data_IF_914853157394
#
_entry.id   IF_914853157394
#
_cell.length_a   1.000
_cell.length_b   1.000
_cell.length_c   1.000
_cell.angle_alpha   90.00
_cell.angle_beta   90.00
_cell.angle_gamma   90.00
#
_symmetry.space_group_name_H-M   'P 1'
#
loop_
_entity.id
_entity.type
_entity.pdbx_description
1 polymer ?
#
# COMPACT_ATOMS: atom_id res chain seq x y z
N UNK A 1 36.20 -9.40 -43.52
CA UNK A 1 35.36 -9.31 -42.32
C UNK A 1 35.45 -9.57 -40.87
N UNK A 2 35.30 -10.89 -40.77
CA UNK A 2 35.32 -11.23 -39.19
C UNK A 2 37.00 -11.54 -38.50
N UNK A 3 37.72 -11.66 -39.56
CA UNK A 3 39.54 -11.62 -39.24
C UNK A 3 39.65 -9.78 -38.65
N UNK A 4 39.13 -8.87 -39.57
CA UNK A 4 39.30 -7.26 -38.80
C UNK A 4 38.35 -7.13 -37.94
N UNK A 5 37.04 -7.93 -37.46
CA UNK A 5 36.35 -7.05 -36.47
C UNK A 5 37.17 -8.14 -35.05
N UNK A 6 38.01 -9.39 -35.21
CA UNK A 6 38.48 -10.15 -33.37
C UNK A 6 37.69 -10.78 -33.23
N UNK A 7 36.51 -10.94 -34.20
CA UNK A 7 35.14 -11.94 -33.90
C UNK A 7 35.35 -12.96 -34.40
N UNK A 8 34.48 -13.83 -33.72
CA UNK A 8 34.36 -15.50 -33.89
C UNK A 8 33.24 -15.57 -35.41
N UNK A 9 33.75 -15.99 -36.71
CA UNK A 9 32.73 -16.12 -37.93
C UNK A 9 31.24 -16.20 -37.73
N UNK A 10 31.06 -17.34 -36.74
CA UNK A 10 29.67 -17.45 -36.26
C UNK A 10 29.13 -15.97 -35.69
N UNK A 11 29.79 -15.13 -34.92
CA UNK A 11 29.20 -14.27 -34.44
C UNK A 11 28.75 -13.41 -35.32
N UNK A 12 29.72 -12.97 -36.44
CA UNK A 12 29.49 -12.07 -37.51
C UNK A 12 28.57 -12.68 -38.35
N UNK A 13 28.47 -14.34 -38.70
CA UNK A 13 27.07 -14.39 -39.16
C UNK A 13 25.93 -14.70 -38.60
N UNK A 14 25.85 -14.75 -37.42
CA UNK A 14 24.44 -13.85 -36.50
C UNK A 14 24.23 -12.64 -35.98
N UNK A 15 25.19 -11.89 -36.77
CA UNK A 15 25.19 -10.23 -36.54
C UNK A 15 24.29 -9.71 -38.18
N UNK A 16 24.82 -10.78 -39.67
CA UNK A 16 24.57 -10.62 -40.63
C UNK A 16 23.02 -10.84 -40.73
N UNK A 17 22.75 -12.27 -40.09
CA UNK A 17 20.94 -12.48 -40.46
C UNK A 17 20.31 -11.58 -39.14
N UNK A 18 20.40 -11.31 -38.12
CA UNK A 18 20.02 -9.94 -37.65
C UNK A 18 19.73 -8.97 -38.37
N UNK A 19 20.58 -8.33 -38.99
CA UNK A 19 20.71 -7.32 -39.67
C UNK A 19 19.73 -7.19 -40.88
N UNK A 20 19.89 -8.34 -41.60
CA UNK A 20 18.89 -8.73 -43.19
C UNK A 20 17.66 -8.85 -42.37
N UNK A 21 17.06 -9.37 -41.01
CA UNK A 21 15.65 -9.95 -40.81
C UNK A 21 15.06 -8.44 -40.27
N UNK A 22 15.69 -7.91 -39.31
CA UNK A 22 15.65 -6.27 -38.41
C UNK A 22 16.09 -5.08 -38.55
N UNK A 23 16.77 -5.48 -39.63
CA UNK A 23 17.47 -3.79 -39.98
C UNK A 23 18.83 -3.96 -38.68
N UNK A 24 18.64 -2.20 -38.99
CA UNK A 24 19.69 -1.54 -37.65
C UNK A 24 19.18 -2.05 -36.12
N UNK A 25 18.06 -2.23 -36.05
CA UNK A 25 17.38 -2.56 -34.52
C UNK A 25 17.49 -4.11 -34.39
N UNK A 26 17.88 -5.15 -35.24
CA UNK A 26 18.77 -6.00 -35.13
C UNK A 26 20.14 -6.51 -34.13
N UNK A 27 20.45 -5.16 -34.12
CA UNK A 27 21.90 -5.68 -34.05
C UNK A 27 22.05 -4.87 -32.91
N UNK A 28 21.05 -4.15 -32.14
CA UNK A 28 20.76 -3.80 -31.22
C UNK A 28 20.74 -5.06 -29.69
N UNK A 29 21.42 -4.82 -28.57
CA UNK A 29 21.38 -6.25 -27.82
C UNK A 29 19.85 -5.92 -27.00
N UNK A 30 19.49 -7.83 -27.43
CA UNK A 30 18.13 -7.89 -26.79
C UNK A 30 18.39 -8.09 -25.75
N UNK A 31 17.34 -7.76 -24.57
CA UNK A 31 17.18 -8.41 -23.25
C UNK A 31 16.98 -9.55 -22.99
N UNK A 32 17.69 -9.99 -22.35
CA UNK A 32 18.25 -11.76 -22.14
C UNK A 32 16.93 -11.82 -21.43
N UNK A 33 16.07 -12.75 -21.61
CA UNK A 33 15.28 -13.49 -20.84
C UNK A 33 15.31 -14.02 -19.38
N UNK A 34 15.29 -13.56 -18.67
CA UNK A 34 15.35 -14.37 -17.07
C UNK A 34 14.76 -15.26 -17.04
N UNK A 35 15.14 -16.33 -15.95
CA UNK A 35 14.40 -17.36 -15.28
C UNK A 35 12.91 -16.59 -15.18
N UNK A 36 12.04 -17.44 -15.80
CA UNK A 36 10.36 -17.18 -15.82
C UNK A 36 9.57 -17.41 -14.19
N UNK A 37 8.46 -16.57 -14.16
CA UNK A 37 8.10 -16.31 -12.42
C UNK A 37 7.58 -17.52 -12.63
N UNK A 38 7.43 -18.36 -11.26
CA UNK A 38 6.81 -19.66 -10.62
C UNK A 38 5.33 -19.78 -11.39
N UNK A 39 4.80 -18.39 -10.68
CA UNK A 39 3.25 -18.06 -10.99
C UNK A 39 2.58 -17.91 -12.35
N UNK A 40 3.86 -18.19 -14.00
CA UNK A 40 3.53 -17.84 -14.88
C UNK A 40 2.57 -18.51 -15.54
N UNK A 41 2.13 -19.83 -15.43
CA UNK A 41 0.94 -20.51 -16.24
C UNK A 41 -0.08 -20.54 -14.85
N UNK A 42 0.02 -19.43 -14.08
CA UNK A 42 -1.34 -19.75 -13.23
C UNK A 42 -2.30 -18.35 -13.59
N UNK A 43 -3.78 -18.71 -13.84
CA UNK A 43 -4.31 -17.51 -13.71
C UNK A 43 -4.42 -16.19 -12.17
N UNK A 44 -3.60 -15.34 -12.54
CA UNK A 44 -3.47 -14.09 -12.54
C UNK A 44 -4.43 -13.56 -11.36
N UNK A 45 -5.61 -13.34 -11.97
CA UNK A 45 -6.99 -12.85 -11.58
C UNK A 45 -7.56 -14.03 -10.43
N UNK A 46 -7.48 -15.18 -10.74
CA UNK A 46 -8.08 -16.36 -9.66
C UNK A 46 -6.68 -16.22 -8.71
N UNK A 47 -5.35 -16.08 -8.48
CA UNK A 47 -4.49 -15.59 -7.67
C UNK A 47 -5.15 -14.10 -6.56
N UNK A 48 -5.33 -13.16 -7.18
CA UNK A 48 -5.40 -12.28 -6.43
C UNK A 48 -6.96 -12.25 -5.96
N UNK A 49 -7.99 -12.99 -6.52
CA UNK A 49 -9.23 -12.82 -5.77
C UNK A 49 -8.94 -13.68 -4.67
N UNK A 50 -8.48 -14.76 -4.46
CA UNK A 50 -7.56 -15.54 -3.36
C UNK A 50 -6.84 -14.87 -2.26
N UNK A 51 -5.94 -13.73 -2.66
CA UNK A 51 -5.34 -13.16 -1.43
C UNK A 51 -6.36 -12.59 -0.96
N UNK A 52 -7.30 -11.83 -1.94
CA UNK A 52 -8.29 -10.69 -1.43
C UNK A 52 -8.82 -11.17 -0.36
N UNK A 53 -9.34 -12.52 -0.47
CA UNK A 53 -10.46 -13.32 0.46
C UNK A 53 -10.18 -13.95 1.32
N UNK A 54 -8.67 -14.01 1.45
CA UNK A 54 -7.63 -14.76 2.60
C UNK A 54 -7.72 -13.44 3.57
N UNK A 55 -7.77 -12.08 3.11
CA UNK A 55 -7.75 -10.99 4.30
C UNK A 55 -9.11 -11.05 5.02
N UNK A 56 -10.36 -10.90 3.97
CA UNK A 56 -11.33 -11.22 4.74
C UNK A 56 -11.98 -11.90 5.52
N UNK A 57 -11.38 -13.36 5.11
CA UNK A 57 -12.21 -14.88 6.01
C UNK A 57 -10.90 -14.82 7.69
N UNK A 58 -10.08 -13.78 7.53
CA UNK A 58 -8.84 -14.11 8.78
C UNK A 58 -9.24 -13.07 10.22
N UNK A 59 -9.85 -14.35 11.02
CA UNK A 59 -10.65 -13.88 12.53
C UNK A 59 -9.52 -13.01 13.21
N UNK A 60 -9.06 -11.95 12.67
CA UNK A 60 -8.23 -11.29 13.79
C UNK A 60 -6.64 -11.63 13.03
N UNK A 61 -6.12 -10.14 13.12
CA UNK A 61 -4.28 -10.14 12.98
C UNK A 61 -4.47 -9.52 11.01
N UNK A 62 -3.22 -9.52 11.06
CA UNK A 62 -2.66 -8.82 8.96
C UNK A 62 -2.25 -10.59 8.61
N UNK A 63 -2.70 -10.63 7.35
CA UNK A 63 -2.07 -11.37 6.49
C UNK A 63 -0.65 -11.20 5.99
N UNK A 64 0.39 -11.96 6.39
CA UNK A 64 1.39 -11.96 5.98
C UNK A 64 2.00 -12.92 5.01
N UNK A 65 2.97 -12.49 4.54
CA UNK A 65 3.65 -13.03 3.20
C UNK A 65 4.24 -14.47 3.47
N UNK A 66 4.12 -14.80 4.83
CA UNK A 66 4.59 -16.58 5.29
C UNK A 66 3.07 -16.87 5.36
N UNK A 67 1.94 -16.12 5.17
CA UNK A 67 0.33 -16.72 5.31
C UNK A 67 -0.13 -17.13 3.78
N UNK A 68 0.83 -16.30 2.74
CA UNK A 68 0.09 -16.04 1.47
C UNK A 68 1.11 -17.08 0.86
N UNK A 69 2.24 -17.27 1.25
CA UNK A 69 3.72 -18.55 0.86
C UNK A 69 2.78 -20.23 1.22
N UNK A 70 2.22 -20.24 2.29
CA UNK A 70 1.56 -21.14 2.31
C UNK A 70 0.06 -21.94 1.52
N UNK A 71 -0.22 -20.67 1.51
CA UNK A 71 -1.73 -20.90 0.85
C UNK A 71 -1.56 -21.07 -0.94
N UNK A 72 -0.37 -20.56 -1.39
CA UNK A 72 0.28 -20.39 -2.80
C UNK A 72 1.08 -21.99 -2.86
N UNK A 73 1.44 -22.48 -1.81
CA UNK A 73 1.82 -24.41 -1.87
C UNK A 73 0.68 -24.85 -1.74
N UNK A 74 -0.28 -24.68 -0.68
CA UNK A 74 -1.55 -25.59 -0.60
C UNK A 74 -2.36 -25.47 -1.77
N UNK A 75 -2.67 -24.43 -2.07
CA UNK A 75 -4.02 -24.14 -3.31
C UNK A 75 -3.72 -24.09 -4.85
N UNK A 76 -2.45 -23.73 -4.99
CA UNK A 76 -1.81 -23.22 -6.35
C UNK A 76 -0.21 -24.44 -6.75
N UNK A 77 0.03 -25.31 -5.70
CA UNK A 77 0.81 -25.94 -5.36
C UNK A 77 2.64 -25.19 -6.63
N UNK A 78 2.96 -23.76 -5.48
CA UNK A 78 3.54 -23.16 -6.08
C UNK A 78 4.50 -22.70 -4.87
N UNK A 79 5.66 -23.74 -5.06
CA UNK A 79 6.47 -23.33 -3.80
C UNK A 79 7.81 -22.51 -4.02
N UNK A 80 8.03 -21.60 -3.30
CA UNK A 80 8.87 -20.28 -3.58
C UNK A 80 10.03 -20.85 -2.15
N UNK A 81 11.21 -20.74 -2.02
CA UNK A 81 11.89 -20.57 -1.13
C UNK A 81 12.11 -19.87 -0.52
N UNK A 82 12.33 -18.47 -1.17
CA UNK A 82 12.35 -17.11 -0.38
C UNK A 82 10.68 -16.52 -0.27
N UNK A 83 10.29 -16.09 0.76
CA UNK A 83 9.70 -14.83 0.84
C UNK A 83 9.37 -13.57 0.04
N UNK A 84 10.82 -13.23 0.03
CA UNK A 84 11.11 -12.31 -1.22
C UNK A 84 10.29 -12.47 -2.57
N UNK A 85 10.43 -13.87 -3.30
CA UNK A 85 9.90 -13.97 -4.04
C UNK A 85 8.54 -14.12 -3.88
N UNK A 86 7.77 -14.10 -3.03
CA UNK A 86 6.25 -13.70 -2.63
C UNK A 86 6.20 -12.37 -3.34
N UNK A 87 6.48 -11.67 -2.19
CA UNK A 87 6.82 -10.06 -2.22
C UNK A 87 6.71 -10.02 -3.78
N UNK A 88 7.82 -9.76 -5.01
CA UNK A 88 7.83 -10.07 -5.86
C UNK A 88 6.73 -10.23 -7.09
N UNK A 89 6.15 -11.68 -6.60
CA UNK A 89 4.64 -11.87 -7.39
C UNK A 89 3.29 -10.92 -6.79
N UNK A 90 3.48 -10.38 -5.75
CA UNK A 90 2.48 -9.96 -5.04
C UNK A 90 2.50 -8.51 -6.05
N UNK A 91 3.86 -7.83 -6.06
CA UNK A 91 4.34 -6.40 -6.91
C UNK A 91 3.45 -6.60 -8.30
N UNK A 92 4.16 -8.01 -8.66
CA UNK A 92 3.67 -8.36 -10.47
C UNK A 92 1.99 -8.26 -10.71
N UNK A 93 1.04 -8.63 -9.64
CA UNK A 93 0.08 -8.79 -9.48
C UNK A 93 -0.86 -7.47 -8.97
N UNK A 94 0.01 -6.34 -8.86
CA UNK A 94 -0.35 -4.61 -8.63
C UNK A 94 -0.76 -4.67 -7.11
N UNK A 95 -0.06 -5.62 -6.43
CA UNK A 95 -0.77 -5.56 -4.69
C UNK A 95 0.31 -4.91 -3.89
N UNK A 96 0.49 -4.16 -3.08
CA UNK A 96 0.97 -3.62 -2.27
C UNK A 96 1.16 -3.19 -1.04
N UNK A 97 2.04 -3.50 -0.34
CA UNK A 97 1.68 -3.18 1.73
C UNK A 97 1.31 -1.89 2.05
N UNK A 98 -0.47 -1.37 2.13
CA UNK A 98 -1.01 -0.30 2.15
C UNK A 98 -1.20 -0.08 3.64
N UNK A 99 -0.66 1.27 4.19
CA UNK A 99 -1.72 1.36 5.49
C UNK A 99 -3.05 1.59 5.45
N UNK A 100 -3.72 0.96 6.19
CA UNK A 100 -5.12 1.14 6.21
C UNK A 100 -4.99 2.91 6.48
N UNK A 101 -6.33 3.41 5.67
CA UNK A 101 -7.31 4.77 6.38
C UNK A 101 -8.05 4.05 7.62
N UNK A 102 -7.88 4.71 9.04
CA UNK A 102 -8.36 4.93 9.84
C UNK A 102 -9.52 5.68 9.84
N UNK A 103 -9.79 6.18 8.83
CA UNK A 103 -10.55 7.44 9.29
C UNK A 103 -12.27 7.09 8.77
N UNK A 104 -13.17 6.65 9.56
CA UNK A 104 -14.48 6.32 9.72
C UNK A 104 -14.85 7.59 10.35
N UNK A 105 -14.13 8.87 10.95
CA UNK A 105 -15.49 10.10 11.75
C UNK A 105 -15.12 11.25 10.85
N UNK A 106 -14.43 11.74 9.98
CA UNK A 106 -14.01 13.32 9.32
C UNK A 106 -15.07 13.81 8.13
N UNK A 107 -16.19 13.25 8.04
CA UNK A 107 -17.11 13.71 6.67
C UNK A 107 -18.52 13.91 7.23
N UNK A 108 -18.71 14.31 8.64
CA UNK A 108 -20.50 14.89 8.82
C UNK A 108 -20.43 16.36 8.33
N UNK A 109 -21.62 17.06 7.78
CA UNK A 109 -21.58 18.12 7.09
C UNK A 109 -21.94 19.07 8.36
N UNK A 110 -22.44 18.90 9.95
CA UNK A 110 -22.65 18.77 10.70
C UNK A 110 -21.34 19.19 11.49
N UNK A 111 -19.97 18.73 11.27
CA UNK A 111 -19.10 19.50 12.33
C UNK A 111 -18.45 20.17 11.63
N UNK A 112 -18.24 20.42 10.20
CA UNK A 112 -17.88 21.53 9.62
C UNK A 112 -18.95 23.08 9.69
N UNK A 113 -20.00 22.68 9.90
CA UNK A 113 -21.29 23.82 10.26
C UNK A 113 -20.66 24.71 11.77
N UNK A 114 -20.74 23.64 12.48
CA UNK A 114 -20.11 24.40 13.96
C UNK A 114 -18.81 25.02 14.20
N UNK A 115 -17.20 24.91 13.29
CA UNK A 115 -16.96 25.33 13.49
C UNK A 115 -16.34 26.74 12.85
N UNK A 116 -17.64 26.97 11.56
CA UNK A 116 -17.69 27.99 10.60
C UNK A 116 -18.55 28.71 11.88
N UNK A 117 -19.71 28.38 12.71
CA UNK A 117 -20.53 29.34 13.05
C UNK A 117 -20.56 29.48 14.75
N UNK A 118 -18.84 29.17 15.12
CA UNK A 118 -18.69 29.09 16.65
C UNK A 118 -18.28 30.71 17.04
N UNK A 119 -18.18 32.08 15.72
CA UNK A 119 -17.71 32.85 16.02
C UNK A 119 -19.31 33.99 16.78
N UNK A 120 -20.53 33.31 16.04
CA UNK A 120 -21.64 34.08 16.12
C UNK A 120 -21.86 33.47 17.42
N UNK A 121 -21.71 32.21 18.01
CA UNK A 121 -22.53 31.64 19.34
C UNK A 121 -22.02 32.15 20.18
N UNK A 122 -20.38 32.78 19.97
CA UNK A 122 -18.93 33.33 20.87
C UNK A 122 -20.42 34.71 21.36
N UNK A 123 -20.82 35.42 20.07
CA UNK A 123 -21.11 37.08 20.34
C UNK A 123 -22.35 36.47 20.84
N UNK A 124 -23.48 36.05 20.52
CA UNK A 124 -24.91 35.41 21.02
C UNK A 124 -24.72 35.30 22.71
N UNK A 125 -23.91 34.67 23.68
CA UNK A 125 -23.81 34.25 24.49
C UNK A 125 -22.68 36.18 25.58
N UNK A 126 -22.18 36.37 24.33
CA UNK A 126 -21.93 37.95 25.56
C UNK A 126 -22.68 38.53 26.15
N UNK A 127 -22.59 39.40 26.88
CA UNK A 127 -23.25 40.54 27.70
C UNK A 127 -23.26 41.58 26.28
N UNK A 128 -24.45 42.36 26.01
CA UNK A 128 -24.81 43.40 25.17
C UNK A 128 -23.25 44.22 24.96
N UNK A 129 -22.52 44.82 25.75
CA UNK A 129 -21.53 45.50 26.26
C UNK A 129 -20.70 44.89 25.87
N UNK A 130 -20.46 43.85 25.99
CA UNK A 130 -18.90 43.72 25.40
C UNK A 130 -18.26 42.75 24.31
N UNK A 131 -17.52 43.42 23.64
CA UNK A 131 -17.27 43.28 22.25
C UNK A 131 -16.01 42.13 22.88
N UNK A 132 -15.79 40.95 21.41
CA UNK A 132 -14.99 40.29 21.75
C UNK A 132 -13.95 40.06 21.57
N UNK A 133 -13.07 41.53 21.07
CA UNK A 133 -11.78 41.05 21.59
C UNK A 133 -11.41 41.73 22.87
N UNK A 134 -12.11 41.82 24.08
CA UNK A 134 -12.08 42.06 25.34
C UNK A 134 -12.20 40.82 25.90
N UNK A 135 -12.06 39.93 25.32
CA UNK A 135 -12.71 38.18 25.91
C UNK A 135 -11.33 37.52 25.65
N UNK A 136 -10.89 37.12 26.47
CA UNK A 136 -10.06 36.04 26.55
C UNK A 136 -10.69 34.20 26.89
N UNK A 137 -10.16 33.84 26.04
CA UNK A 137 -10.96 32.18 25.40
C UNK A 137 -10.48 31.68 25.82
N UNK A 138 -10.05 30.84 27.18
CA UNK A 138 -9.37 29.56 27.47
C UNK A 138 -9.87 27.68 26.82
N UNK A 139 -9.24 27.05 26.44
CA UNK A 139 -9.69 25.81 26.21
C UNK A 139 -8.85 24.84 27.09
N UNK A 140 -9.77 23.94 27.91
CA UNK A 140 -9.11 22.71 28.77
C UNK A 140 -9.76 21.85 27.71
N UNK A 141 -8.34 21.18 27.84
CA UNK A 141 -8.61 19.74 27.19
C UNK A 141 -7.31 18.58 27.95
N UNK A 142 -8.54 17.14 28.01
CA UNK A 142 -8.07 16.07 28.75
C UNK A 142 -6.96 15.54 27.61
N UNK A 143 -5.82 14.74 27.66
CA UNK A 143 -4.84 13.86 26.98
C UNK A 143 -4.44 13.15 27.61
N UNK A 144 -5.03 12.04 26.73
CA UNK A 144 -5.04 10.23 27.38
C UNK A 144 -3.40 9.98 26.95
N UNK A 145 -2.73 9.71 28.02
CA UNK A 145 -1.26 8.92 27.75
C UNK A 145 -1.55 7.58 28.00
N UNK A 146 -0.85 6.75 26.98
CA UNK A 146 -0.82 5.66 26.82
C UNK A 146 -0.46 4.81 26.08
N UNK A 147 -0.08 3.53 25.99
CA UNK A 147 0.80 2.80 24.64
C UNK A 147 -0.36 2.42 23.83
N UNK A 148 0.13 3.16 22.51
CA UNK A 148 -1.44 3.80 21.36
C UNK A 148 -0.51 2.47 20.38
N UNK A 149 -1.50 1.25 20.07
CA UNK A 149 -0.91 0.48 18.63
C UNK A 149 -0.87 0.78 17.24
N UNK A 150 0.24 0.41 16.64
CA UNK A 150 0.58 0.54 15.63
C UNK A 150 0.08 0.76 14.26
N UNK A 151 -0.26 1.53 13.68
CA UNK A 151 -0.79 1.69 12.42
C UNK A 151 -0.66 0.04 11.27
N UNK A 152 -2.22 -0.01 11.51
CA UNK A 152 -2.28 -1.53 10.81
C UNK A 152 -1.69 -1.71 9.18
N UNK A 153 -0.92 -2.00 8.89
CA UNK A 153 -0.71 -2.43 7.05
C UNK A 153 -1.24 -3.44 6.59
N UNK A 154 -1.87 -3.91 5.20
CA UNK A 154 -2.83 -4.83 5.08
C UNK A 154 -2.14 -4.70 2.72
N UNK A 155 -1.83 -5.91 2.69
CA UNK A 155 -1.67 -5.97 1.12
C UNK A 155 -2.99 -5.35 0.32
N UNK A 156 -3.17 -4.72 -0.49
CA UNK A 156 -3.76 -3.49 -0.97
C UNK A 156 -3.53 -3.62 -2.84
N UNK A 157 -4.73 -3.17 -3.66
CA UNK A 157 -4.28 -2.69 -4.65
C UNK A 157 -3.48 -1.66 -4.69
N UNK A 158 -2.64 -1.13 -5.37
CA UNK A 158 -1.48 -0.36 -5.30
C UNK A 158 -2.58 1.11 -6.05
N UNK A 159 -2.51 2.03 -5.24
CA UNK A 159 -3.24 2.98 -5.31
C UNK A 159 -4.76 3.19 -4.38
N UNK A 160 -4.74 2.52 -3.96
CA UNK A 160 -6.22 2.16 -3.07
C UNK A 160 -5.58 3.03 -1.74
N UNK A 161 -6.64 3.22 -1.23
CA UNK A 161 -7.00 3.45 0.13
C UNK A 161 -8.14 2.38 1.09
N UNK A 162 -6.87 1.33 1.23
CA UNK A 162 -8.57 -0.12 2.20
C UNK A 162 -8.61 0.57 3.50
N UNK A 163 -9.98 0.19 4.18
CA UNK A 163 -10.05 0.62 5.22
C UNK A 163 -9.96 -0.76 5.99
N UNK A 164 -9.39 -0.43 7.58
CA UNK A 164 -9.95 -1.33 8.25
C UNK A 164 -9.44 -1.35 9.62
N UNK A 165 -10.65 -2.10 10.27
CA UNK A 165 -10.80 -1.80 11.42
C UNK A 165 -9.51 -2.22 12.98
N UNK A 166 -9.10 -1.04 13.28
CA UNK A 166 -7.83 -0.71 13.93
C UNK A 166 -8.20 -1.41 15.87
N UNK A 167 -7.84 -2.34 16.20
CA UNK A 167 -8.29 -2.15 17.84
C UNK A 167 -7.83 -1.06 18.64
N UNK A 168 -9.01 -0.48 18.86
CA UNK A 168 -9.10 0.42 20.13
C UNK A 168 -8.60 0.12 21.67
N UNK A 169 -8.60 -1.16 21.46
CA UNK A 169 -8.27 -1.56 23.31
C UNK A 169 -6.87 -1.49 23.72
N UNK A 170 -6.30 -0.75 24.49
CA UNK A 170 -5.00 -0.23 24.89
C UNK A 170 -5.01 0.50 26.23
N UNK A 171 -4.28 -0.24 27.24
CA UNK A 171 -4.30 0.45 28.57
C UNK A 171 -3.88 2.14 28.63
N UNK A 172 -4.30 2.93 28.89
CA UNK A 172 -4.20 4.73 29.19
C UNK A 172 -4.47 4.87 30.69
N UNK A 173 -3.66 5.70 31.03
CA UNK A 173 -4.00 7.27 31.98
C UNK A 173 -4.43 8.03 31.67
N UNK A 174 -5.29 8.95 32.40
CA UNK A 174 -5.11 10.36 32.55
C UNK A 174 -3.99 11.54 33.10
N UNK A 175 -4.04 12.47 32.44
CA UNK A 175 -3.19 13.59 32.95
C UNK A 175 -4.24 14.68 32.49
N UNK A 176 -4.07 15.43 33.71
CA UNK A 176 -5.08 17.05 34.17
C UNK A 176 -4.44 17.57 34.06
N UNK A 177 -4.07 19.13 33.01
CA UNK A 177 -3.47 20.40 33.35
C UNK A 177 -4.86 21.16 33.01
N UNK A 178 -4.18 22.94 33.42
CA UNK A 178 -4.84 23.68 33.67
C UNK A 178 -4.15 24.95 33.43
#
# INVERSE_FOLDING_TARGET
MAQYLLQSLSAVKQWVRHYKDEGIDGLKEKQRSGRPSKARNQNHTKLLQSILAMQNNKNGGRVRLKDIQNMLAKDFNIHYQNINGVHYLLTKLGLSWISADLNIQNKTKKRKRYIKNFKQKAIDVLPTDTDLNKVDVWFQDETRIGQQGSITRIWAEKGTRPRAVRQQQFEYGYIFGA
#
